data_IF_454611156286
#
_entry.id   IF_454611156286
#
_cell.length_a   1.000
_cell.length_b   1.000
_cell.length_c   1.000
_cell.angle_alpha   90.00
_cell.angle_beta   90.00
_cell.angle_gamma   90.00
#
_symmetry.space_group_name_H-M   'P 1'
#
loop_
_entity.id
_entity.type
_entity.pdbx_description
1 polymer ?
#
# COMPACT_ATOMS: atom_id res chain seq x y z
N UNK A 1 44.68 -16.49 47.16
CA UNK A 1 44.59 -15.79 45.73
C UNK A 1 43.97 -16.39 44.58
N UNK A 2 42.67 -16.54 44.25
CA UNK A 2 42.01 -17.04 43.04
C UNK A 2 41.13 -16.23 42.46
N UNK A 3 41.36 -16.60 41.39
CA UNK A 3 39.85 -16.16 40.12
C UNK A 3 39.61 -14.63 39.24
N UNK A 4 40.29 -14.51 38.11
CA UNK A 4 40.03 -14.16 36.94
C UNK A 4 40.51 -15.22 36.25
N UNK A 5 38.74 -14.89 35.50
CA UNK A 5 38.26 -15.73 34.05
C UNK A 5 36.95 -15.72 34.27
N UNK A 6 36.49 -14.30 34.08
CA UNK A 6 35.05 -14.42 34.21
C UNK A 6 34.17 -13.18 32.79
N UNK A 7 34.33 -13.41 31.52
CA UNK A 7 33.41 -12.01 31.02
C UNK A 7 34.05 -12.16 29.31
N UNK A 8 33.41 -12.96 28.51
CA UNK A 8 33.18 -12.57 27.47
C UNK A 8 32.22 -13.29 26.87
N UNK A 9 30.69 -13.77 27.48
CA UNK A 9 29.83 -14.38 26.90
C UNK A 9 28.73 -13.25 26.05
N UNK A 10 28.44 -12.62 26.61
CA UNK A 10 27.56 -11.48 26.04
C UNK A 10 27.54 -11.00 24.62
N UNK A 11 28.73 -10.41 23.61
CA UNK A 11 28.84 -10.13 22.76
C UNK A 11 28.39 -10.37 22.03
N UNK A 12 28.22 -11.83 21.44
CA UNK A 12 28.01 -12.49 20.13
C UNK A 12 26.51 -12.36 19.77
N UNK A 13 25.31 -12.35 20.88
CA UNK A 13 24.02 -12.32 20.56
C UNK A 13 23.87 -10.88 20.01
N UNK A 14 24.26 -10.19 20.63
CA UNK A 14 23.36 -8.16 20.54
C UNK A 14 24.38 -8.18 18.83
N UNK A 15 25.12 -8.03 18.38
CA UNK A 15 25.64 -8.16 16.85
C UNK A 15 24.84 -8.92 16.17
N UNK A 16 24.31 -10.23 16.28
CA UNK A 16 23.36 -10.73 15.65
C UNK A 16 22.25 -10.14 15.50
N UNK A 17 21.67 -10.23 16.47
CA UNK A 17 20.52 -9.40 16.62
C UNK A 17 20.00 -8.15 15.32
N UNK A 18 21.24 -7.36 15.74
CA UNK A 18 21.37 -6.02 15.19
C UNK A 18 21.83 -6.17 13.47
N UNK A 19 22.30 -7.84 13.24
CA UNK A 19 22.35 -7.55 11.76
C UNK A 19 21.11 -8.04 11.08
N UNK A 20 20.30 -8.65 11.80
CA UNK A 20 19.02 -9.29 11.54
C UNK A 20 18.02 -7.60 11.36
N UNK A 21 18.10 -7.00 11.83
CA UNK A 21 17.13 -6.07 12.57
C UNK A 21 17.23 -5.20 11.23
N UNK A 22 18.68 -4.89 10.44
CA UNK A 22 19.49 -3.92 9.55
C UNK A 22 18.81 -4.79 8.50
N UNK A 23 19.41 -6.17 8.15
CA UNK A 23 18.19 -7.04 6.84
C UNK A 23 16.76 -6.45 6.90
N UNK A 24 15.83 -6.74 7.71
CA UNK A 24 14.90 -6.10 7.69
C UNK A 24 14.03 -5.05 7.13
N UNK A 25 15.42 -3.80 7.53
CA UNK A 25 15.60 -2.65 7.59
C UNK A 25 15.49 -2.34 5.66
N UNK A 26 16.42 -2.99 5.08
CA UNK A 26 17.02 -3.33 3.78
C UNK A 26 16.02 -3.26 2.72
N UNK A 27 15.41 -4.65 3.53
CA UNK A 27 14.22 -5.36 2.89
C UNK A 27 13.12 -4.05 2.55
N UNK A 28 12.59 -3.39 3.88
CA UNK A 28 12.20 -2.14 3.58
C UNK A 28 12.15 -0.92 2.72
N UNK A 29 13.49 -0.85 2.72
CA UNK A 29 14.01 0.15 2.22
C UNK A 29 14.06 -0.18 0.34
N UNK A 30 14.08 -1.55 0.32
CA UNK A 30 13.79 -2.03 -1.01
C UNK A 30 12.51 -2.05 -1.76
N UNK A 31 11.55 -1.90 -1.00
CA UNK A 31 9.92 -2.02 -0.72
C UNK A 31 9.85 -3.52 -1.40
N UNK A 32 11.08 -4.44 -0.79
CA UNK A 32 10.47 -6.09 -0.80
C UNK A 32 9.16 -6.73 -0.82
N UNK A 33 8.60 -7.94 -1.75
CA UNK A 33 7.29 -8.61 -1.39
C UNK A 33 7.62 -9.12 -0.26
N UNK A 34 6.52 -9.78 0.19
CA UNK A 34 5.99 -9.89 1.45
C UNK A 34 6.38 -11.22 1.67
N UNK A 35 7.04 -11.93 0.77
CA UNK A 35 7.53 -13.56 1.16
C UNK A 35 9.38 -13.47 1.42
N UNK A 36 9.75 -11.78 0.30
CA UNK A 36 10.85 -11.89 0.70
C UNK A 36 11.33 -11.91 2.49
N UNK A 37 10.98 -11.05 3.26
CA UNK A 37 10.64 -11.44 4.52
C UNK A 37 10.67 -12.69 5.59
N UNK A 38 10.50 -13.65 4.83
CA UNK A 38 10.79 -15.23 5.29
C UNK A 38 12.51 -15.76 5.29
N UNK A 39 12.64 -15.06 4.14
CA UNK A 39 14.53 -15.49 4.05
C UNK A 39 15.31 -15.16 5.47
N UNK A 40 15.17 -14.17 5.66
CA UNK A 40 15.92 -14.29 7.18
C UNK A 40 15.70 -15.40 7.98
N UNK A 41 14.50 -15.96 8.57
CA UNK A 41 13.86 -16.74 9.07
C UNK A 41 14.05 -18.11 8.96
N UNK A 42 13.96 -18.18 7.64
CA UNK A 42 14.43 -19.62 7.28
C UNK A 42 15.93 -19.96 7.05
N UNK A 43 17.01 -18.77 6.68
CA UNK A 43 18.06 -18.96 6.96
C UNK A 43 18.81 -18.87 8.43
N UNK A 44 17.78 -18.78 9.30
CA UNK A 44 18.46 -18.96 10.82
C UNK A 44 17.81 -20.40 10.79
N UNK A 45 16.80 -20.76 10.41
CA UNK A 45 16.43 -22.47 11.03
C UNK A 45 17.58 -23.36 10.24
N UNK A 46 17.59 -22.94 9.03
CA UNK A 46 18.48 -24.15 8.25
C UNK A 46 19.82 -24.37 8.70
N UNK A 47 20.67 -22.86 8.91
CA UNK A 47 22.19 -23.08 9.72
C UNK A 47 22.10 -23.70 11.22
N UNK A 48 20.86 -24.28 11.82
CA UNK A 48 20.66 -24.77 12.84
C UNK A 48 20.17 -23.33 14.28
N UNK A 49 19.89 -22.45 13.86
CA UNK A 49 19.89 -21.24 14.90
C UNK A 49 19.28 -21.94 16.10
N UNK A 50 18.92 -21.41 17.16
CA UNK A 50 18.33 -21.81 18.30
C UNK A 50 17.11 -21.32 17.96
N UNK A 51 16.22 -21.99 19.06
CA UNK A 51 14.60 -21.40 18.94
C UNK A 51 14.22 -20.14 19.48
N UNK A 52 15.18 -19.80 20.76
CA UNK A 52 15.38 -18.19 20.79
C UNK A 52 15.38 -17.39 19.55
N UNK A 53 16.63 -17.68 18.78
CA UNK A 53 16.93 -16.73 17.82
C UNK A 53 15.70 -16.73 16.57
N UNK A 54 15.18 -17.75 16.19
CA UNK A 54 14.11 -18.13 15.51
C UNK A 54 12.98 -17.35 16.02
N UNK A 55 12.22 -17.33 17.31
CA UNK A 55 11.35 -16.50 17.55
C UNK A 55 11.45 -15.26 17.37
N UNK A 56 12.65 -14.57 18.11
CA UNK A 56 13.21 -13.35 18.08
C UNK A 56 12.98 -12.50 16.31
N UNK A 57 13.67 -13.52 15.36
CA UNK A 57 13.40 -13.12 14.46
C UNK A 57 11.80 -13.23 13.66
N UNK A 58 11.29 -14.12 14.31
CA UNK A 58 9.95 -14.02 13.36
C UNK A 58 9.07 -13.01 14.08
N UNK A 59 9.42 -12.67 15.19
CA UNK A 59 8.72 -11.13 15.76
C UNK A 59 9.28 -9.93 15.19
N UNK A 60 10.85 -9.98 14.70
CA UNK A 60 11.47 -8.75 14.39
C UNK A 60 10.29 -8.94 12.42
N UNK A 61 10.36 -9.89 12.04
CA UNK A 61 9.34 -10.57 10.57
C UNK A 61 8.00 -9.68 11.00
N UNK A 62 7.05 -9.86 11.62
CA UNK A 62 6.30 -9.36 12.07
C UNK A 62 6.25 -7.65 12.39
N UNK A 63 6.92 -7.58 12.80
CA UNK A 63 6.89 -5.76 12.90
C UNK A 63 7.05 -4.94 11.66
N UNK A 64 7.96 -5.80 11.04
CA UNK A 64 8.71 -5.16 9.83
C UNK A 64 7.33 -4.97 8.46
N UNK A 65 6.59 -6.59 8.36
CA UNK A 65 5.90 -6.34 7.48
C UNK A 65 4.10 -5.18 7.82
N UNK A 66 4.11 -5.23 9.15
CA UNK A 66 3.49 -4.13 10.00
C UNK A 66 3.77 -2.91 9.59
N UNK A 67 5.14 -2.66 9.83
CA UNK A 67 5.48 -1.45 8.71
C UNK A 67 5.57 -0.99 7.16
N UNK A 68 5.79 -1.98 6.58
CA UNK A 68 5.91 -2.09 5.09
C UNK A 68 4.01 -2.04 4.78
N UNK A 69 3.14 -2.58 5.36
CA UNK A 69 1.63 -2.21 5.21
C UNK A 69 1.39 -0.93 5.33
N UNK A 70 1.91 -0.41 6.52
CA UNK A 70 1.42 0.86 6.46
C UNK A 70 2.32 1.67 5.48
N UNK A 71 3.42 1.46 5.16
CA UNK A 71 4.11 2.58 4.08
C UNK A 71 3.05 2.59 2.89
N UNK A 72 2.84 1.09 2.69
CA UNK A 72 2.08 0.56 1.19
C UNK A 72 0.68 1.58 1.33
N UNK A 73 0.21 1.36 2.46
CA UNK A 73 -1.31 2.28 2.69
C UNK A 73 -0.83 3.74 2.42
N UNK A 74 0.05 4.19 3.12
CA UNK A 74 0.44 5.96 3.10
C UNK A 74 0.39 5.96 1.24
N UNK A 75 1.63 5.81 0.53
CA UNK A 75 2.03 5.92 -0.76
C UNK A 75 0.43 5.10 -1.94
N UNK A 76 -0.05 4.78 -1.03
CA UNK A 76 -1.69 4.87 -2.07
C UNK A 76 -2.55 5.73 -1.94
N UNK A 77 -2.26 6.34 -0.41
CA UNK A 77 -3.31 7.65 -0.27
C UNK A 77 -2.98 8.82 -0.91
N UNK A 78 -1.22 8.76 -1.05
CA UNK A 78 -0.83 9.92 -1.67
C UNK A 78 -1.01 9.70 -3.01
N UNK A 79 -1.06 8.70 -3.87
CA UNK A 79 -1.47 8.39 -5.42
C UNK A 79 -3.26 8.90 -5.39
N UNK A 80 -3.60 8.55 -4.62
CA UNK A 80 -5.37 8.80 -5.04
C UNK A 80 -5.25 10.29 -4.72
N UNK A 81 -4.93 10.81 -3.74
CA UNK A 81 -4.51 12.17 -3.54
C UNK A 81 -4.50 13.75 -4.66
N UNK A 82 -3.07 12.52 -5.11
CA UNK A 82 -2.53 13.41 -6.34
C UNK A 82 -3.70 13.52 -7.52
N UNK A 83 -4.19 12.12 -7.67
CA UNK A 83 -5.10 11.86 -8.91
C UNK A 83 -6.36 12.41 -8.47
N UNK A 84 -6.87 12.76 -6.77
CA UNK A 84 -8.38 13.67 -7.13
C UNK A 84 -7.30 15.24 -6.74
N UNK A 85 -6.54 15.83 -6.83
CA UNK A 85 -6.22 17.22 -7.17
C UNK A 85 -6.14 17.01 -8.41
N UNK A 86 -5.26 16.30 -9.43
CA UNK A 86 -5.14 16.42 -10.72
C UNK A 86 -6.72 16.46 -11.16
N UNK A 87 -7.68 15.65 -10.97
CA UNK A 87 -9.28 15.82 -10.99
C UNK A 87 -9.64 16.98 -11.20
N UNK A 88 -9.47 17.31 -10.09
CA UNK A 88 -10.52 18.98 -9.44
C UNK A 88 -10.07 19.83 -10.11
N UNK A 89 -8.26 19.85 -10.58
CA UNK A 89 -7.62 20.95 -11.51
C UNK A 89 -8.17 20.78 -12.62
N UNK A 90 -7.82 19.73 -13.64
CA UNK A 90 -8.94 19.31 -14.74
C UNK A 90 -9.93 19.84 -14.75
N UNK A 91 -11.49 19.54 -14.08
CA UNK A 91 -12.63 19.97 -13.63
C UNK A 91 -12.55 21.70 -13.71
N UNK A 92 -12.01 22.41 -13.11
CA UNK A 92 -11.82 23.66 -12.27
C UNK A 92 -11.32 24.48 -14.18
N UNK A 93 -10.14 24.33 -14.77
CA UNK A 93 -9.92 24.49 -16.21
C UNK A 93 -11.15 24.19 -16.93
N UNK A 94 -12.02 23.16 -16.92
CA UNK A 94 -13.17 23.37 -17.84
C UNK A 94 -14.03 24.55 -17.84
N UNK A 95 -14.28 25.18 -18.81
CA UNK A 95 -15.40 25.77 -18.71
C UNK A 95 -16.77 25.95 -19.31
N UNK A 96 -16.96 24.33 -19.55
CA UNK A 96 -17.83 23.93 -20.36
C UNK A 96 -18.79 22.59 -19.40
N UNK A 97 -20.16 23.48 -18.54
CA UNK A 97 -20.72 22.37 -18.13
C UNK A 97 -20.66 20.73 -18.64
N UNK A 98 -20.58 20.47 -19.76
CA UNK A 98 -21.40 19.38 -20.29
C UNK A 98 -19.96 18.51 -20.23
N UNK A 99 -18.83 18.97 -20.67
CA UNK A 99 -17.36 18.21 -20.54
C UNK A 99 -17.19 18.40 -18.92
N UNK A 100 -17.91 19.07 -17.95
CA UNK A 100 -17.03 18.46 -16.37
C UNK A 100 -17.94 16.99 -16.11
N UNK A 101 -19.04 17.07 -16.91
CA UNK A 101 -20.34 16.14 -16.48
C UNK A 101 -19.73 14.51 -17.25
N UNK A 102 -18.91 15.09 -18.51
CA UNK A 102 -18.54 13.46 -18.88
C UNK A 102 -17.28 13.23 -18.61
N UNK A 103 -16.16 14.07 -18.25
CA UNK A 103 -14.74 13.90 -17.25
C UNK A 103 -15.60 13.47 -16.10
N UNK A 104 -16.68 13.42 -15.32
CA UNK A 104 -16.96 12.65 -13.81
C UNK A 104 -17.06 11.59 -14.05
N UNK A 105 -18.01 11.44 -14.94
CA UNK A 105 -18.90 9.67 -15.26
C UNK A 105 -17.31 8.90 -15.67
N UNK A 106 -16.59 9.24 -16.62
CA UNK A 106 -15.26 8.49 -16.96
C UNK A 106 -14.56 8.51 -15.89
N UNK A 107 -14.31 8.88 -14.99
CA UNK A 107 -13.35 8.86 -13.77
C UNK A 107 -14.21 8.05 -12.92
N UNK A 108 -15.25 7.85 -12.63
CA UNK A 108 -16.21 7.58 -11.41
C UNK A 108 -16.19 5.83 -11.98
N UNK A 109 -16.16 5.44 -13.31
CA UNK A 109 -16.55 3.89 -13.32
C UNK A 109 -14.78 3.50 -13.56
N UNK A 110 -13.32 4.81 -13.81
CA UNK A 110 -11.82 4.35 -13.68
C UNK A 110 -11.80 4.07 -12.09
N UNK A 111 -12.33 4.35 -11.08
CA UNK A 111 -11.87 4.84 -9.65
C UNK A 111 -12.68 3.62 -9.22
N UNK A 112 -14.02 3.39 -9.44
CA UNK A 112 -14.86 2.40 -9.05
C UNK A 112 -14.75 0.80 -9.95
N UNK A 113 -13.93 1.23 -10.26
CA UNK A 113 -13.43 -0.18 -11.99
C UNK A 113 -15.01 -0.92 -12.12
N UNK A 114 -16.27 -0.26 -12.73
CA UNK A 114 -17.28 -0.34 -13.33
C UNK A 114 -17.62 -0.14 -14.60
N UNK A 115 -18.22 -1.47 -14.89
CA UNK A 115 -18.33 -1.20 -16.72
C UNK A 115 -19.41 -0.01 -17.17
N UNK A 116 -20.30 0.56 -15.85
CA UNK A 116 -20.85 1.47 -16.44
C UNK A 116 -21.46 2.51 -15.39
N UNK A 117 -21.32 3.45 -16.09
CA UNK A 117 -21.96 5.02 -15.00
C UNK A 117 -22.55 5.62 -15.45
N UNK A 118 -23.09 6.41 -14.95
CA UNK A 118 -24.32 7.59 -15.97
C UNK A 118 -24.10 8.48 -14.80
N UNK A 119 -24.80 9.77 -14.93
CA UNK A 119 -25.26 11.21 -14.66
C UNK A 119 -26.89 11.18 -14.96
N UNK A 120 -27.86 11.46 -14.12
CA UNK A 120 -29.21 11.71 -14.72
C UNK A 120 -29.69 13.53 -14.02
N UNK A 121 -30.15 14.06 -14.54
CA UNK A 121 -30.24 15.34 -13.60
C UNK A 121 -31.64 15.24 -13.39
N UNK A 122 -32.23 15.61 -12.41
CA UNK A 122 -33.75 16.20 -12.27
C UNK A 122 -33.76 17.89 -12.86
N UNK A 123 -35.12 17.33 -13.49
CA UNK A 123 -36.06 18.32 -14.17
C UNK A 123 -36.85 19.22 -12.90
N UNK A 124 -36.50 19.88 -12.26
CA UNK A 124 -37.77 20.21 -11.40
C UNK A 124 -39.02 20.73 -11.74
N UNK A 125 -38.56 21.52 -12.92
CA UNK A 125 -39.96 22.22 -13.48
C UNK A 125 -41.01 21.06 -14.46
N UNK A 126 -40.01 20.44 -14.78
CA UNK A 126 -40.97 19.41 -15.41
C UNK A 126 -41.18 17.96 -14.59
N UNK A 127 -40.82 17.91 -13.36
CA UNK A 127 -41.07 16.61 -12.70
C UNK A 127 -40.15 15.01 -13.12
N UNK A 128 -39.41 15.26 -14.17
CA UNK A 128 -38.64 14.21 -14.91
C UNK A 128 -36.98 13.92 -14.72
N UNK A 129 -36.52 13.21 -14.54
CA UNK A 129 -35.10 12.53 -15.02
C UNK A 129 -34.94 12.52 -16.08
N UNK A 130 -33.89 13.15 -16.25
CA UNK A 130 -33.05 12.51 -18.14
C UNK A 130 -31.74 12.16 -18.11
N UNK A 131 -31.32 11.59 -18.59
CA UNK A 131 -30.15 10.65 -18.67
C UNK A 131 -29.33 11.94 -19.53
N UNK A 132 -28.34 12.81 -18.61
CA UNK A 132 -27.28 13.46 -19.52
C UNK A 132 -26.35 12.80 -20.00
N UNK A 133 -24.88 11.93 -18.77
CA UNK A 133 -24.33 11.59 -19.47
C UNK A 133 -24.21 9.67 -19.11
N UNK A 134 -23.84 8.88 -19.82
CA UNK A 134 -23.52 7.67 -20.08
C UNK A 134 -22.05 7.31 -20.62
N UNK A 135 -21.17 6.45 -19.75
CA UNK A 135 -20.22 6.04 -20.63
C UNK A 135 -20.35 4.36 -20.37
N UNK A 136 -19.86 3.43 -20.96
CA UNK A 136 -20.13 2.19 -20.85
C UNK A 136 -21.24 1.48 -21.46
N UNK A 137 -22.40 2.43 -21.37
CA UNK A 137 -23.61 1.84 -22.45
C UNK A 137 -23.08 1.83 -24.31
N UNK A 138 -22.72 0.33 -24.46
CA UNK A 138 -22.17 0.33 -26.29
C UNK A 138 -23.93 -0.14 -26.56
N UNK A 139 -24.57 0.84 -27.39
CA UNK A 139 -25.81 0.41 -28.12
C UNK A 139 -25.28 -1.02 -29.07
N UNK A 140 -26.02 -2.40 -28.71
CA UNK A 140 -25.72 -3.04 -29.58
C UNK A 140 -26.22 -2.52 -31.17
N UNK A 141 -25.61 -2.35 -32.37
CA UNK A 141 -25.98 -2.38 -33.11
C UNK A 141 -26.73 -3.40 -34.34
#
# INVERSE_FOLDING_TARGET
MNTSTGGLAGDRGDTRAGRASREFFELLAKEASAADFDAPVTAAQERGGSAAEVAELQQDRADALKVRAILRRRARRETELAALFDTAHDLATLRDPEAVLEAIVHRVRRLLATDVAYLSLTDEERGDNYLRVAAGLTSAR
#
